data_IF_675199866942
#
_entry.id   IF_675199866942
#
_cell.length_a   1.000
_cell.length_b   1.000
_cell.length_c   1.000
_cell.angle_alpha   90.00
_cell.angle_beta   90.00
_cell.angle_gamma   90.00
#
_symmetry.space_group_name_H-M   'P 1'
#
loop_
_entity.id
_entity.type
_entity.pdbx_description
1 polymer ?
#
# COMPACT_ATOMS: atom_id res chain seq x y z
N UNK A 1 15.24 -11.74 -17.83
CA UNK A 1 14.91 -12.33 -16.42
C UNK A 1 14.39 -10.97 -15.62
N UNK A 2 13.80 -10.54 -14.58
CA UNK A 2 13.11 -9.39 -14.08
C UNK A 2 14.43 -9.79 -13.08
N UNK A 3 14.86 -10.01 -12.24
CA UNK A 3 16.08 -9.64 -11.30
C UNK A 3 17.18 -9.10 -11.74
N UNK A 4 17.23 -8.93 -13.44
CA UNK A 4 18.89 -9.11 -13.76
C UNK A 4 18.27 -7.73 -14.31
N UNK A 5 17.11 -7.17 -14.82
CA UNK A 5 16.75 -5.84 -15.24
C UNK A 5 16.67 -5.08 -13.84
N UNK A 6 16.55 -5.59 -12.21
CA UNK A 6 16.47 -4.86 -11.32
C UNK A 6 17.94 -4.52 -10.52
N UNK A 7 18.56 -5.29 -11.01
CA UNK A 7 20.16 -5.31 -10.40
C UNK A 7 20.96 -4.31 -11.89
N UNK A 8 20.50 -4.19 -12.94
CA UNK A 8 21.41 -3.24 -13.69
C UNK A 8 20.56 -2.08 -13.76
N UNK A 9 19.50 -2.51 -13.86
CA UNK A 9 18.65 -0.28 -14.05
C UNK A 9 17.47 0.12 -13.56
N UNK A 10 16.25 -0.64 -12.99
CA UNK A 10 15.35 -0.20 -12.51
C UNK A 10 15.77 -0.28 -10.90
N UNK A 11 16.33 -0.98 -9.91
CA UNK A 11 16.70 -0.74 -8.62
C UNK A 11 17.69 -0.19 -8.50
N UNK A 12 17.85 0.95 -9.72
CA UNK A 12 19.11 2.38 -8.87
C UNK A 12 18.57 3.08 -8.53
N UNK A 13 17.47 3.80 -8.52
CA UNK A 13 16.64 4.61 -7.73
C UNK A 13 15.54 3.97 -6.87
N UNK A 14 15.37 2.76 -6.05
CA UNK A 14 14.85 2.04 -5.50
C UNK A 14 14.61 2.56 -4.31
N UNK A 15 15.27 2.82 -3.39
CA UNK A 15 15.19 3.61 -2.22
C UNK A 15 14.04 5.11 -2.26
N UNK A 16 14.35 5.66 -3.32
CA UNK A 16 13.55 7.01 -3.52
C UNK A 16 12.35 6.99 -4.03
N UNK A 17 12.04 5.96 -4.65
CA UNK A 17 11.37 5.88 -5.73
C UNK A 17 10.14 4.59 -5.07
N UNK A 18 10.22 3.81 -4.20
CA UNK A 18 9.59 2.60 -3.75
C UNK A 18 8.12 3.05 -3.24
N UNK A 19 7.82 4.59 -2.87
CA UNK A 19 6.64 4.89 -2.02
C UNK A 19 5.57 5.59 -2.52
N UNK A 20 5.94 5.99 -3.69
CA UNK A 20 5.08 6.15 -5.05
C UNK A 20 4.77 5.26 -5.58
N UNK A 21 3.43 5.44 -5.85
CA UNK A 21 2.63 4.20 -6.88
C UNK A 21 2.96 4.66 -8.37
N UNK A 22 2.93 5.75 -8.56
CA UNK A 22 3.72 6.23 -10.32
C UNK A 22 4.50 5.29 -10.30
N UNK A 23 6.31 5.30 -9.17
CA UNK A 23 7.15 5.15 -10.24
C UNK A 23 7.89 4.07 -9.14
N UNK A 24 7.09 3.45 -8.21
CA UNK A 24 7.36 1.69 -7.50
C UNK A 24 7.20 0.82 -8.09
N UNK A 25 6.11 0.61 -9.49
CA UNK A 25 5.79 -0.15 -10.47
C UNK A 25 6.99 -0.05 -11.40
N UNK A 26 8.12 0.85 -11.68
CA UNK A 26 8.90 0.66 -12.80
C UNK A 26 10.27 0.10 -11.70
N UNK A 27 10.28 0.68 -10.38
CA UNK A 27 11.53 0.87 -9.36
C UNK A 27 11.84 -0.34 -8.57
N UNK A 28 10.73 -1.15 -8.30
CA UNK A 28 10.65 -2.02 -7.69
C UNK A 28 11.43 -3.02 -8.33
N UNK A 29 11.77 -4.22 -7.25
CA UNK A 29 11.86 -5.44 -7.70
C UNK A 29 10.80 -6.24 -8.88
N UNK A 30 9.45 -6.24 -8.39
CA UNK A 30 8.48 -7.03 -8.63
C UNK A 30 8.80 -8.57 -8.41
N UNK A 31 9.44 -8.88 -7.14
CA UNK A 31 9.59 -9.94 -7.16
C UNK A 31 8.93 -10.99 -6.43
N UNK A 32 8.20 -10.28 -5.45
CA UNK A 32 7.17 -10.64 -4.25
C UNK A 32 6.10 -11.82 -5.39
N UNK A 33 6.04 -11.73 -6.04
CA UNK A 33 4.59 -12.48 -6.71
C UNK A 33 5.84 -14.19 -7.12
N UNK A 34 6.89 -14.32 -7.89
CA UNK A 34 7.62 -15.01 -8.16
C UNK A 34 8.38 -15.93 -6.34
N UNK A 35 8.23 -14.95 -5.61
CA UNK A 35 8.42 -15.40 -4.31
C UNK A 35 7.61 -16.71 -4.02
N UNK A 36 6.14 -16.19 -3.83
CA UNK A 36 4.99 -16.88 -3.89
C UNK A 36 4.97 -18.33 -4.12
N UNK A 37 5.48 -17.81 -5.87
CA UNK A 37 5.04 -18.79 -6.65
C UNK A 37 6.20 -19.98 -6.76
N UNK A 38 7.24 -19.69 -5.74
CA UNK A 38 8.68 -20.75 -5.67
C UNK A 38 9.10 -20.48 -6.95
N UNK A 39 8.91 -19.63 -7.59
CA UNK A 39 10.00 -19.09 -8.93
C UNK A 39 11.46 -18.93 -8.97
N UNK A 40 11.45 -18.02 -7.57
CA UNK A 40 13.32 -17.90 -7.30
C UNK A 40 13.00 -18.16 -5.97
N UNK A 41 13.98 -18.56 -5.29
CA UNK A 41 14.74 -18.06 -3.68
C UNK A 41 15.01 -16.62 -3.44
N UNK A 42 14.42 -16.62 -2.04
CA UNK A 42 15.14 -15.34 -1.44
C UNK A 42 16.85 -15.50 -1.47
N UNK A 43 17.26 -16.74 -1.10
CA UNK A 43 19.05 -17.06 -1.27
C UNK A 43 19.23 -16.71 -2.45
N UNK A 44 19.20 -17.05 -3.60
CA UNK A 44 19.17 -16.76 -4.44
C UNK A 44 19.17 -15.44 -5.05
N UNK A 45 17.99 -14.12 -4.84
CA UNK A 45 18.02 -12.67 -5.19
C UNK A 45 19.23 -12.29 -4.09
N UNK A 46 19.43 -12.74 -2.91
CA UNK A 46 20.35 -11.89 -1.81
C UNK A 46 21.41 -12.47 -2.58
N UNK A 47 22.05 -13.26 -2.73
CA UNK A 47 23.30 -13.70 -3.03
C UNK A 47 24.13 -12.73 -4.39
N UNK A 48 22.68 -13.08 -5.63
CA UNK A 48 22.68 -11.62 -6.54
C UNK A 48 23.02 -10.43 -6.50
N UNK A 49 22.28 -9.97 -5.35
CA UNK A 49 22.04 -8.79 -4.72
C UNK A 49 23.28 -8.34 -4.19
N UNK A 50 24.22 -9.15 -3.48
CA UNK A 50 25.27 -8.92 -2.95
C UNK A 50 26.39 -8.91 -4.00
N UNK A 51 26.69 -9.57 -4.66
CA UNK A 51 27.34 -9.56 -5.61
C UNK A 51 27.21 -8.36 -7.07
N UNK A 52 26.60 -7.93 -7.10
CA UNK A 52 26.30 -6.46 -7.86
C UNK A 52 26.82 -5.66 -6.49
N UNK A 53 26.24 -5.39 -5.01
CA UNK A 53 26.71 -4.23 -4.17
C UNK A 53 28.57 -4.77 -4.37
N UNK A 54 29.25 -5.69 -4.49
CA UNK A 54 30.73 -5.99 -4.36
C UNK A 54 31.17 -5.26 -5.51
N UNK A 55 30.46 -6.15 -7.01
CA UNK A 55 30.54 -5.21 -7.99
C UNK A 55 30.68 -3.70 -8.11
N UNK A 56 29.32 -2.73 -7.45
CA UNK A 56 29.76 -1.45 -7.63
C UNK A 56 31.02 -0.85 -6.38
N UNK A 57 31.04 -1.24 -5.41
CA UNK A 57 32.52 -1.32 -4.33
C UNK A 57 33.76 -1.20 -5.13
N UNK A 58 33.71 -2.13 -6.02
CA UNK A 58 35.12 -2.21 -6.72
C UNK A 58 35.28 -1.11 -7.72
N UNK A 59 34.03 -0.99 -8.33
CA UNK A 59 34.32 0.16 -9.15
C UNK A 59 33.93 1.36 -8.94
N UNK A 60 34.00 1.67 -7.64
CA UNK A 60 33.86 3.17 -7.15
C UNK A 60 32.63 4.09 -7.84
N UNK A 61 31.92 2.95 -7.84
CA UNK A 61 30.38 3.39 -8.79
C UNK A 61 29.14 3.52 -7.52
N UNK A 62 28.63 4.66 -7.51
CA UNK A 62 27.32 5.43 -7.30
C UNK A 62 26.83 4.42 -6.06
N UNK A 63 26.93 5.82 -5.17
CA UNK A 63 26.53 5.90 -3.86
C UNK A 63 25.09 5.59 -3.51
N UNK A 64 24.26 6.03 -4.54
CA UNK A 64 22.48 6.41 -4.61
C UNK A 64 22.30 4.22 -4.74
N UNK A 65 23.10 3.47 -5.86
CA UNK A 65 22.54 2.61 -6.29
C UNK A 65 22.79 1.30 -5.15
N UNK A 66 23.97 1.93 -4.58
CA UNK A 66 24.58 0.67 -3.28
C UNK A 66 23.38 1.27 -1.85
N UNK A 67 22.90 2.25 -1.91
CA UNK A 67 21.71 2.87 -0.95
C UNK A 67 20.71 1.97 -1.40
N UNK A 68 20.27 2.01 -2.80
CA UNK A 68 19.50 1.27 -3.27
C UNK A 68 18.87 -0.17 -2.88
N UNK A 69 20.43 -0.67 -2.96
CA UNK A 69 20.33 -2.04 -2.72
C UNK A 69 20.37 -2.48 -1.30
N UNK A 70 21.32 -1.63 -0.33
CA UNK A 70 21.16 -2.09 0.80
C UNK A 70 19.74 -1.84 1.31
N UNK A 71 18.57 -1.13 0.56
CA UNK A 71 17.51 -0.83 1.59
C UNK A 71 16.63 -2.32 0.58
N UNK A 72 17.06 -2.74 -0.91
CA UNK A 72 16.45 -3.90 -1.15
C UNK A 72 16.71 -4.92 -0.37
N UNK A 73 18.04 -5.16 0.22
CA UNK A 73 18.26 -6.38 1.06
C UNK A 73 17.60 -6.63 2.13
N UNK A 74 17.73 -5.39 3.24
CA UNK A 74 16.68 -4.79 4.41
C UNK A 74 15.51 -5.71 4.12
N UNK A 75 14.88 -5.38 2.81
CA UNK A 75 13.41 -6.17 2.67
C UNK A 75 13.81 -7.49 2.38
N UNK A 76 14.23 -8.15 1.70
CA UNK A 76 14.79 -9.68 2.10
C UNK A 76 14.67 -10.15 3.27
N UNK A 77 15.59 -9.01 4.29
CA UNK A 77 15.61 -9.89 5.68
C UNK A 77 14.15 -9.51 6.39
N UNK A 78 13.13 -8.66 6.10
CA UNK A 78 11.77 -8.29 6.61
C UNK A 78 11.39 -9.47 5.71
N UNK A 79 11.11 -9.81 5.35
CA UNK A 79 10.25 -11.26 4.23
C UNK A 79 10.71 -12.51 5.26
N UNK A 80 11.86 -13.11 5.27
CA UNK A 80 12.19 -13.83 6.27
C UNK A 80 11.49 -14.02 7.42
N UNK A 81 11.88 -12.75 8.18
CA UNK A 81 10.95 -12.28 9.48
C UNK A 81 9.94 -12.75 9.93
N UNK A 82 9.04 -11.98 8.63
CA UNK A 82 7.50 -12.26 9.16
C UNK A 82 6.87 -13.82 8.66
N UNK A 83 7.88 -14.57 7.75
CA UNK A 83 7.23 -15.90 7.57
C UNK A 83 7.46 -16.64 9.25
N UNK A 84 8.92 -16.37 9.14
CA UNK A 84 9.19 -17.16 10.90
C UNK A 84 8.22 -17.19 11.74
N UNK A 85 7.51 -15.45 11.85
CA UNK A 85 6.83 -14.99 12.69
C UNK A 85 5.75 -16.07 13.02
N UNK A 86 4.95 -16.40 11.93
CA UNK A 86 3.90 -16.87 11.53
C UNK A 86 4.47 -18.34 11.91
N UNK A 87 5.55 -18.90 11.13
CA UNK A 87 5.53 -20.38 11.70
C UNK A 87 5.52 -20.22 13.32
N UNK A 88 6.21 -19.48 14.03
CA UNK A 88 6.25 -19.85 15.79
C UNK A 88 4.79 -19.18 15.94
N UNK A 89 3.96 -18.79 15.49
CA UNK A 89 2.58 -18.42 16.28
C UNK A 89 1.69 -18.05 14.81
N UNK A 90 1.20 -19.43 14.61
CA UNK A 90 0.30 -19.48 13.44
C UNK A 90 -1.20 -18.93 13.59
N UNK A 91 -1.47 -18.75 15.13
CA UNK A 91 -2.47 -17.90 15.84
C UNK A 91 -2.71 -16.37 15.29
N UNK A 92 -1.64 -15.85 14.50
CA UNK A 92 -1.66 -14.80 13.73
C UNK A 92 -2.84 -13.98 12.75
N UNK A 93 -3.22 -15.37 12.45
CA UNK A 93 -3.89 -15.63 10.61
C UNK A 93 -5.23 -15.19 11.59
N UNK A 94 -5.31 -15.63 12.87
CA UNK A 94 -6.96 -15.80 13.01
C UNK A 94 -7.53 -14.98 14.50
N UNK A 95 -6.66 -14.17 15.31
CA UNK A 95 -6.32 -13.57 16.20
C UNK A 95 -5.68 -12.72 16.65
N UNK A 96 -5.91 -11.36 17.40
CA UNK A 96 -5.42 -10.54 17.70
C UNK A 96 -3.87 -11.11 18.21
N UNK A 97 -2.37 -10.43 17.86
CA UNK A 97 -1.29 -11.01 18.57
C UNK A 97 -1.25 -10.38 19.99
N UNK A 98 -1.82 -9.40 20.28
CA UNK A 98 -2.41 -9.03 21.98
C UNK A 98 -4.10 -8.74 22.15
N UNK A 99 -4.35 -9.98 23.24
CA UNK A 99 -5.93 -9.98 22.96
C UNK A 99 -6.71 -8.77 23.94
N UNK A 100 -5.60 -7.83 24.26
CA UNK A 100 -6.30 -6.75 24.92
C UNK A 100 -7.03 -6.10 24.11
N UNK A 101 -7.12 -6.25 22.64
CA UNK A 101 -7.71 -4.94 21.31
C UNK A 101 -8.50 -6.74 20.91
N UNK A 102 -9.14 -7.66 21.65
CA UNK A 102 -10.15 -8.26 21.17
C UNK A 102 -11.38 -7.86 21.43
N UNK A 103 -12.37 -7.71 20.18
CA UNK A 103 -13.48 -7.19 20.42
C UNK A 103 -13.83 -5.54 20.11
N UNK A 104 -12.22 -4.96 20.42
CA UNK A 104 -12.04 -3.62 19.64
C UNK A 104 -13.34 -3.09 18.40
N UNK A 105 -13.19 -4.08 17.39
CA UNK A 105 -13.66 -3.50 16.12
C UNK A 105 -14.81 -4.28 15.69
N UNK A 106 -15.12 -5.80 16.26
CA UNK A 106 -15.51 -6.77 15.84
C UNK A 106 -17.52 -6.46 15.86
N UNK A 107 -17.30 -5.87 16.66
CA UNK A 107 -19.29 -5.68 17.53
C UNK A 107 -19.55 -4.24 16.45
N UNK A 108 -18.64 -3.74 15.75
CA UNK A 108 -19.26 -2.24 15.12
C UNK A 108 -18.88 -2.21 13.69
N UNK A 109 -18.55 -3.77 13.25
CA UNK A 109 -18.83 -3.21 11.64
C UNK A 109 -19.82 -3.17 10.93
N UNK A 110 -19.00 -1.74 10.13
CA UNK A 110 -20.44 -1.36 9.26
C UNK A 110 -19.84 -1.80 7.57
N UNK A 111 -21.26 -2.46 7.32
CA UNK A 111 -21.07 -2.74 5.81
C UNK A 111 -21.20 -2.29 4.66
N UNK A 112 -21.64 -1.10 4.87
CA UNK A 112 -21.67 0.00 3.85
C UNK A 112 -20.04 0.69 3.27
N UNK A 113 -19.07 1.09 5.02
CA UNK A 113 -18.06 1.17 4.76
C UNK A 113 -17.27 0.38 4.12
N UNK A 114 -17.50 -0.94 4.55
CA UNK A 114 -16.50 -1.92 4.08
C UNK A 114 -16.53 -2.36 2.47
N UNK A 115 -18.22 -1.96 2.20
CA UNK A 115 -18.37 -1.98 1.22
C UNK A 115 -17.83 -1.15 -0.04
N UNK A 116 -17.82 0.46 0.38
CA UNK A 116 -17.20 1.59 -0.49
C UNK A 116 -15.74 1.30 -0.31
N UNK A 117 -14.86 1.03 0.92
CA UNK A 117 -13.65 0.67 0.63
C UNK A 117 -13.39 -0.18 -0.71
N UNK A 118 -14.00 -1.43 -0.16
CA UNK A 118 -13.64 -2.75 -1.30
C UNK A 118 -13.87 -2.30 -2.63
N UNK A 119 -14.76 -1.45 -3.02
CA UNK A 119 -14.95 -0.87 -4.51
C UNK A 119 -14.01 0.30 -4.77
N UNK A 120 -13.24 1.28 -3.95
CA UNK A 120 -12.71 2.63 -4.47
C UNK A 120 -13.57 3.42 -4.12
N UNK A 121 -14.85 3.68 -3.46
CA UNK A 121 -15.46 4.41 -3.18
C UNK A 121 -16.17 5.00 -1.92
N UNK A 122 -14.63 5.34 -1.54
CA UNK A 122 -14.86 6.36 -0.33
C UNK A 122 -14.78 7.72 0.31
N UNK A 123 -15.09 8.01 -1.56
CA UNK A 123 -14.52 9.63 -1.58
C UNK A 123 -13.15 10.35 -1.31
N UNK A 124 -12.03 9.56 -1.19
CA UNK A 124 -10.64 9.49 -0.94
C UNK A 124 -9.68 9.45 -2.10
N UNK A 125 -9.60 10.12 -3.14
CA UNK A 125 -9.03 9.87 -4.48
C UNK A 125 -7.74 8.53 -3.49
N UNK A 126 -7.01 9.49 -3.40
CA UNK A 126 -6.01 7.78 -3.13
C UNK A 126 -5.87 6.99 -2.77
N UNK A 127 -7.13 7.07 -2.05
CA UNK A 127 -7.59 5.45 -1.23
C UNK A 127 -8.33 4.99 -2.16
N UNK A 128 -9.01 5.37 -3.11
CA UNK A 128 -10.15 4.88 -3.94
C UNK A 128 -8.64 4.32 -5.35
N UNK A 129 -8.37 5.40 -5.77
CA UNK A 129 -7.59 4.97 -6.92
C UNK A 129 -6.32 3.78 -6.13
N UNK A 130 -5.81 3.80 -5.00
CA UNK A 130 -5.30 2.19 -4.66
C UNK A 130 -5.99 1.20 -4.77
N UNK A 131 -7.25 0.97 -4.12
CA UNK A 131 -8.03 0.49 -4.13
C UNK A 131 -8.19 -0.09 -6.18
N UNK A 132 -8.80 0.63 -6.71
CA UNK A 132 -8.90 0.30 -7.74
C UNK A 132 -8.04 -0.37 -9.00
N UNK A 133 -6.46 0.17 -8.63
CA UNK A 133 -5.42 -0.07 -9.21
C UNK A 133 -4.96 -1.66 -8.70
N UNK A 134 -5.54 -1.89 -7.63
CA UNK A 134 -4.86 -3.33 -6.76
C UNK A 134 -5.93 -4.45 -7.19
N UNK A 135 -7.26 -3.95 -7.57
CA UNK A 135 -8.21 -4.78 -8.04
C UNK A 135 -8.12 -5.33 -9.69
N UNK A 136 -7.21 -4.08 -10.52
CA UNK A 136 -7.21 -4.61 -11.69
C UNK A 136 -5.64 -5.01 -12.10
N UNK A 137 -4.40 -4.87 -10.97
CA UNK A 137 -3.17 -5.56 -11.00
C UNK A 137 -3.13 -6.32 -10.26
N UNK A 138 -3.79 -6.56 -9.00
CA UNK A 138 -3.41 -7.63 -8.53
C UNK A 138 -2.03 -7.53 -7.68
N UNK A 139 -1.76 -5.82 -7.64
CA UNK A 139 -0.17 -5.55 -7.08
C UNK A 139 -0.28 -4.14 -6.54
N UNK A 140 0.12 -3.88 -5.65
CA UNK A 140 0.53 -2.39 -5.36
C UNK A 140 1.75 -2.37 -4.25
N UNK A 141 2.33 -1.28 -4.13
CA UNK A 141 3.73 -1.00 -3.39
C UNK A 141 3.03 -1.20 -2.00
N UNK A 142 3.89 -1.21 -1.07
CA UNK A 142 4.07 -1.25 0.41
C UNK A 142 3.60 0.01 0.93
N UNK A 143 3.79 1.33 0.63
CA UNK A 143 3.21 2.39 1.04
C UNK A 143 1.38 2.60 0.62
N UNK A 144 1.31 2.09 -0.03
CA UNK A 144 -0.36 2.52 -0.46
C UNK A 144 -1.33 1.08 -0.15
N UNK A 145 -0.49 -0.11 0.33
CA UNK A 145 -1.25 -1.24 1.13
C UNK A 145 -1.02 -1.00 2.72
N UNK A 146 -0.22 -0.33 3.09
CA UNK A 146 -0.02 0.47 4.82
C UNK A 146 -1.35 1.16 4.79
N UNK A 147 -1.49 2.01 3.80
CA UNK A 147 -2.62 3.53 3.70
C UNK A 147 -4.11 2.50 3.80
N UNK A 148 -3.93 1.51 2.66
CA UNK A 148 -5.55 0.86 2.30
C UNK A 148 -6.19 0.23 3.90
N UNK A 149 -5.20 -0.38 4.37
CA UNK A 149 -5.31 -1.20 5.73
C UNK A 149 -5.62 -0.06 6.83
N UNK A 150 -4.50 0.83 7.29
CA UNK A 150 -4.93 2.21 8.20
C UNK A 150 -6.18 2.33 8.20
N UNK A 151 -6.45 3.32 6.91
CA UNK A 151 -7.81 3.93 6.24
C UNK A 151 -8.91 2.81 6.96
N UNK A 152 -8.94 1.73 6.73
CA UNK A 152 -9.76 0.94 6.75
C UNK A 152 -9.95 0.62 8.37
N UNK A 153 -8.69 0.56 9.22
CA UNK A 153 -9.16 0.20 10.62
C UNK A 153 -9.01 1.35 11.66
N UNK A 154 -8.47 2.63 11.28
CA UNK A 154 -8.99 4.11 11.80
C UNK A 154 -9.58 4.68 11.52
N UNK A 155 -9.89 4.95 10.00
CA UNK A 155 -10.71 6.04 9.90
C UNK A 155 -12.20 5.40 9.61
N UNK A 156 -12.26 4.23 8.87
CA UNK A 156 -13.55 3.44 8.93
C UNK A 156 -13.80 2.27 9.96
N UNK A 157 -13.06 2.19 10.75
CA UNK A 157 -13.68 1.71 12.21
C UNK A 157 -13.43 -0.26 11.89
N UNK A 158 -13.31 -0.44 10.74
CA UNK A 158 -13.12 -1.35 10.10
C UNK A 158 -12.51 -2.38 10.85
N UNK A 159 -13.10 -4.06 11.20
CA UNK A 159 -12.19 -5.17 11.56
C UNK A 159 -10.89 -6.02 10.74
N UNK A 160 -10.33 -5.96 10.86
CA UNK A 160 -8.96 -5.94 10.31
C UNK A 160 -9.27 -7.71 9.74
N UNK A 161 -9.83 -8.48 10.21
CA UNK A 161 -9.92 -9.80 10.13
C UNK A 161 -11.07 -9.98 8.78
N UNK A 162 -11.93 -9.16 8.88
CA UNK A 162 -12.67 -8.48 7.24
C UNK A 162 -12.01 -8.28 6.23
N UNK A 163 -11.15 -7.33 6.50
CA UNK A 163 -10.49 -6.40 5.65
C UNK A 163 -9.33 -7.26 5.02
N UNK A 164 -8.22 -8.39 5.66
CA UNK A 164 -7.27 -9.22 5.18
C UNK A 164 -7.80 -10.03 4.35
N UNK A 165 -9.14 -10.60 4.39
CA UNK A 165 -9.39 -11.58 3.87
C UNK A 165 -10.05 -10.96 2.61
N UNK A 166 -10.39 -9.87 2.24
CA UNK A 166 -10.72 -9.24 0.85
C UNK A 166 -9.23 -8.62 0.41
N UNK A 167 -8.09 -8.03 1.24
CA UNK A 167 -7.12 -7.82 0.22
C UNK A 167 -6.19 -9.24 0.00
N UNK A 168 -6.15 -10.30 1.23
CA UNK A 168 -5.57 -11.80 0.35
C UNK A 168 -6.16 -11.86 -0.55
N UNK A 169 -7.60 -11.77 -1.56
CA UNK A 169 -7.80 -12.77 -2.53
C UNK A 169 -7.81 -11.51 -4.09
N UNK A 170 -7.58 -10.11 -3.88
CA UNK A 170 -6.93 -9.60 -4.73
C UNK A 170 -5.13 -9.39 -4.89
N UNK A 171 -4.13 -10.08 -4.03
CA UNK A 171 -2.48 -9.71 -4.16
C UNK A 171 -2.09 -10.85 -4.57
N UNK A 172 -1.83 -10.89 -6.02
CA UNK A 172 -1.13 -12.05 -6.83
C UNK A 172 0.10 -12.24 -6.14
N UNK A 173 0.94 -11.57 -5.01
CA UNK A 173 2.00 -11.87 -4.36
C UNK A 173 1.48 -12.26 -3.22
N UNK A 174 0.74 -12.59 -3.18
CA UNK A 174 -0.19 -12.91 -1.12
C UNK A 174 0.80 -14.37 -0.65
N UNK A 175 1.51 -13.98 0.52
CA UNK A 175 2.19 -14.66 1.34
C UNK A 175 1.73 -14.09 2.90
N UNK A 176 0.98 -15.52 3.54
CA UNK A 176 0.13 -15.24 4.87
C UNK A 176 0.94 -14.86 5.88
N UNK A 177 2.43 -14.73 5.86
CA UNK A 177 3.11 -14.17 6.86
C UNK A 177 3.44 -13.07 6.93
N UNK A 178 3.50 -12.86 5.80
CA UNK A 178 3.59 -11.14 5.50
C UNK A 178 2.43 -10.65 5.66
N UNK A 179 1.76 -11.01 4.89
CA UNK A 179 0.00 -10.56 4.82
C UNK A 179 -0.46 -10.06 6.19
N UNK A 180 -0.62 -11.39 7.34
CA UNK A 180 -1.59 -11.30 8.56
C UNK A 180 -0.43 -10.51 9.59
N UNK A 181 0.63 -10.26 9.52
CA UNK A 181 1.98 -9.48 10.48
C UNK A 181 1.57 -8.21 9.86
N UNK A 182 1.52 -7.66 8.45
CA UNK A 182 1.24 -6.30 8.40
C UNK A 182 -0.11 -5.85 8.75
N UNK A 183 -1.29 -6.49 8.33
CA UNK A 183 -2.22 -6.21 8.72
C UNK A 183 -2.09 -5.93 10.29
N UNK A 184 -1.87 -6.29 11.20
CA UNK A 184 -2.05 -6.48 12.83
C UNK A 184 -1.28 -5.01 12.85
N UNK A 185 -0.15 -5.05 12.06
CA UNK A 185 0.84 -4.02 12.38
C UNK A 185 0.11 -2.08 12.40
N UNK A 186 -0.52 -2.45 11.22
CA UNK A 186 -1.19 -1.26 9.88
C UNK A 186 -2.35 -1.37 10.92
N UNK A 187 -3.30 -2.25 11.89
CA UNK A 187 -3.91 -1.75 12.33
C UNK A 187 -4.38 -1.75 13.80
N UNK A 188 -2.83 -1.63 14.51
CA UNK A 188 -2.53 -1.01 15.22
C UNK A 188 -2.97 -2.12 16.57
N UNK A 189 -3.20 -3.37 15.77
CA UNK A 189 -3.73 -4.47 17.20
C UNK A 189 -2.21 -5.48 18.01
N UNK A 190 -0.98 -4.83 17.64
CA UNK A 190 0.01 -5.72 18.04
C UNK A 190 0.97 -5.41 18.82
N UNK A 191 0.37 -4.15 19.77
CA UNK A 191 0.76 -3.44 21.19
C UNK A 191 1.94 -3.12 21.15
N UNK A 192 2.95 -2.92 20.00
CA UNK A 192 4.33 -3.03 20.31
C UNK A 192 5.27 -2.15 19.14
N UNK A 193 3.96 -1.47 18.34
CA UNK A 193 4.84 -0.71 17.23
C UNK A 193 3.52 0.21 17.74
N UNK A 194 4.42 1.80 17.45
CA UNK A 194 3.35 3.08 17.62
C UNK A 194 2.21 2.91 16.46
N UNK A 195 1.33 3.59 16.85
CA UNK A 195 0.54 3.98 15.30
C UNK A 195 0.36 4.60 14.95
N UNK A 196 0.29 4.34 13.97
CA UNK A 196 0.37 5.03 12.06
C UNK A 196 -0.53 5.05 11.52
N UNK A 197 -1.15 6.67 11.81
CA UNK A 197 -2.62 6.68 11.03
C UNK A 197 -2.05 7.46 9.49
N UNK A 198 -2.19 6.86 8.49
CA UNK A 198 -1.77 7.29 7.59
C UNK A 198 -2.53 7.68 6.78
N UNK A 199 -2.93 9.54 7.00
CA UNK A 199 -3.49 10.39 6.17
C UNK A 199 -3.35 10.35 4.77
N UNK A 200 -4.78 10.23 4.24
CA UNK A 200 -4.79 9.81 2.70
C UNK A 200 -4.45 10.96 1.96
N UNK A 201 -5.12 12.21 2.60
CA UNK A 201 -4.76 13.52 1.69
C UNK A 201 -3.08 14.02 1.64
N UNK A 202 -2.52 13.53 2.43
CA UNK A 202 -1.48 13.89 2.90
C UNK A 202 -0.45 12.81 1.88
N UNK A 203 -0.50 11.33 1.91
CA UNK A 203 -0.17 10.51 0.95
C UNK A 203 -0.34 11.17 -0.43
N UNK A 204 -1.53 11.54 -0.56
CA UNK A 204 -1.74 12.04 -2.12
C UNK A 204 -0.40 12.84 -2.24
N UNK A 205 -0.34 13.93 -1.59
CA UNK A 205 0.47 15.10 -1.73
C UNK A 205 1.97 14.97 -1.94
N UNK A 206 2.54 13.78 -0.89
CA UNK A 206 3.38 13.09 -1.11
C UNK A 206 4.03 12.77 -2.18
N UNK A 207 3.11 11.83 -2.71
CA UNK A 207 3.30 10.57 -3.45
C UNK A 207 2.73 10.80 -4.63
N UNK A 208 1.63 11.33 -5.39
CA UNK A 208 0.99 11.72 -6.41
C UNK A 208 0.72 12.87 -6.11
N UNK A 209 1.77 14.35 -5.99
CA UNK A 209 1.68 15.75 -5.69
C UNK A 209 0.62 15.94 -7.40
N UNK A 210 1.13 16.09 -8.68
CA UNK A 210 0.74 16.07 -9.81
C UNK A 210 -0.67 15.36 -10.12
N UNK A 211 -1.18 15.05 -9.32
CA UNK A 211 -2.15 13.84 -9.47
C UNK A 211 -2.66 12.38 -10.96
N UNK A 212 -1.16 12.59 -11.20
CA UNK A 212 -1.43 11.60 -12.41
C UNK A 212 -1.88 10.07 -11.91
N UNK A 213 -1.17 9.60 -10.63
CA UNK A 213 -1.92 8.17 -10.55
C UNK A 213 -3.42 7.77 -10.16
N UNK A 214 -3.98 9.19 -9.38
CA UNK A 214 -5.58 9.44 -9.15
C UNK A 214 -6.01 9.71 -10.50
N UNK A 215 -5.50 10.62 -11.29
CA UNK A 215 -7.03 11.03 -12.64
C UNK A 215 -6.64 9.64 -13.31
N UNK A 216 -5.40 8.78 -13.21
CA UNK A 216 -6.24 7.58 -14.41
C UNK A 216 -6.84 6.45 -13.50
N UNK A 217 -7.24 6.30 -12.14
CA UNK A 217 -7.73 5.35 -11.85
C UNK A 217 -8.84 5.67 -11.52
N UNK A 218 -8.93 7.18 -11.06
CA UNK A 218 -10.38 7.71 -11.25
C UNK A 218 -11.02 8.47 -11.68
N UNK A 219 -11.15 8.33 -13.16
CA UNK A 219 -11.48 8.82 -14.69
C UNK A 219 -12.13 10.04 -14.40
N UNK A 220 -13.30 9.75 -13.69
CA UNK A 220 -14.01 11.14 -13.17
C UNK A 220 -13.66 12.22 -12.87
N UNK A 221 -12.32 11.72 -12.19
CA UNK A 221 -11.54 13.25 -11.61
C UNK A 221 -10.59 13.74 -12.38
N UNK A 222 -10.63 13.40 -14.13
CA UNK A 222 -9.54 13.76 -14.77
C UNK A 222 -9.37 15.24 -15.14
N UNK A 223 -10.56 15.45 -15.28
CA UNK A 223 -10.59 17.45 -15.70
C UNK A 223 -10.64 18.20 -14.35
N UNK A 224 -10.37 17.61 -12.87
CA UNK A 224 -10.43 18.16 -11.98
C UNK A 224 -9.20 19.57 -11.94
N UNK A 225 -8.96 20.43 -11.24
CA UNK A 225 -8.29 21.30 -10.97
C UNK A 225 -7.15 20.63 -9.33
N UNK A 226 -5.84 20.41 -9.38
CA UNK A 226 -4.73 20.10 -9.00
C UNK A 226 -5.44 20.38 -7.40
N UNK A 227 -5.42 21.93 -7.06
CA UNK A 227 -5.83 21.78 -5.73
C UNK A 227 -7.62 21.70 -4.87
N UNK A 228 -7.96 20.80 -6.12
CA UNK A 228 -8.87 20.43 -5.30
C UNK A 228 -9.00 18.52 -5.96
N UNK A 229 -8.24 18.17 -6.24
CA UNK A 229 -8.04 16.52 -6.50
C UNK A 229 -8.09 16.14 -5.01
N UNK A 230 -7.34 16.47 -4.23
CA UNK A 230 -6.90 15.90 -3.06
C UNK A 230 -8.20 15.68 -1.96
N UNK A 231 -9.53 16.41 -2.30
CA UNK A 231 -10.77 16.86 -1.68
C UNK A 231 -11.69 17.65 -2.48
N UNK A 232 -12.41 16.79 -3.45
CA UNK A 232 -13.06 17.07 -4.70
C UNK A 232 -14.53 17.80 -3.80
N UNK A 233 -15.20 17.12 -2.38
CA UNK A 233 -15.90 17.71 -1.97
C UNK A 233 -16.09 19.22 -2.10
N UNK A 234 -15.11 19.98 -1.44
CA UNK A 234 -14.44 21.20 -1.69
C UNK A 234 -14.79 22.33 -2.57
N UNK A 235 -14.87 21.15 -3.76
CA UNK A 235 -15.57 22.49 -5.35
C UNK A 235 -17.06 22.84 -4.96
N UNK A 236 -17.24 23.91 -5.35
CA UNK A 236 -18.05 24.61 -5.53
C UNK A 236 -19.35 24.76 -6.82
N UNK A 237 -20.29 23.93 -6.41
CA UNK A 237 -21.57 23.96 -7.78
C UNK A 237 -21.37 24.35 -8.85
N UNK A 238 -20.87 25.58 -8.85
CA UNK A 238 -20.14 26.30 -10.48
C UNK A 238 -18.59 25.61 -10.49
N UNK A 239 -17.79 25.59 -9.69
CA UNK A 239 -16.83 24.58 -10.44
C UNK A 239 -17.15 22.81 -10.78
N UNK A 240 -18.07 22.23 -9.89
CA UNK A 240 -18.21 20.80 -10.41
C UNK A 240 -19.20 21.00 -11.92
N UNK A 241 -20.01 22.03 -12.04
CA UNK A 241 -20.89 22.11 -13.13
C UNK A 241 -19.58 22.34 -14.33
N UNK A 242 -18.61 23.17 -14.20
CA UNK A 242 -17.80 23.67 -15.41
C UNK A 242 -16.80 22.05 -15.78
N UNK A 243 -16.11 21.51 -14.46
CA UNK A 243 -15.41 20.20 -14.83
C UNK A 243 -16.45 19.03 -15.05
N UNK A 244 -17.90 19.13 -15.05
CA UNK A 244 -18.45 17.33 -15.31
C UNK A 244 -18.53 16.72 -14.23
N UNK A 245 -18.22 16.88 -13.26
CA UNK A 245 -18.22 16.32 -12.17
C UNK A 245 -18.92 16.45 -10.70
N UNK A 246 -19.83 15.63 -10.69
CA UNK A 246 -20.95 15.99 -9.49
C UNK A 246 -20.53 15.27 -8.08
N UNK A 247 -20.03 15.73 -7.01
CA UNK A 247 -19.55 14.80 -5.95
C UNK A 247 -21.32 14.67 -5.28
N UNK A 248 -20.96 13.21 -5.14
CA UNK A 248 -22.20 12.06 -4.82
C UNK A 248 -22.78 11.78 -5.59
N UNK A 249 -22.68 11.96 -7.24
CA UNK A 249 -23.40 11.26 -7.99
C UNK A 249 -22.11 10.74 -9.10
N UNK A 250 -21.36 11.28 -9.55
CA UNK A 250 -20.26 10.73 -10.56
C UNK A 250 -19.06 10.36 -9.71
N UNK A 251 -18.67 11.25 -8.86
CA UNK A 251 -17.53 10.34 -7.44
C UNK A 251 -18.39 10.49 -6.00
N UNK A 252 -17.92 9.78 -5.31
CA UNK A 252 -18.70 10.10 -4.29
C UNK A 252 -18.45 10.82 -3.18
N UNK A 253 -19.20 11.20 -2.31
CA UNK A 253 -18.99 12.02 -1.29
C UNK A 253 -17.69 11.32 -0.41
N UNK A 254 -16.80 12.30 0.79
CA UNK A 254 -15.95 11.57 1.93
C UNK A 254 -17.48 11.23 2.81
N UNK A 255 -17.05 9.30 2.74
CA UNK A 255 -17.66 8.58 3.77
C UNK A 255 -17.36 8.71 5.76
N UNK A 256 -16.65 9.82 5.59
CA UNK A 256 -16.24 9.73 7.18
C UNK A 256 -15.69 11.08 7.17
N UNK A 257 -15.42 12.25 8.04
CA UNK A 257 -14.44 12.97 8.94
C UNK A 257 -13.50 13.26 9.05
N UNK A 258 -12.60 13.50 8.27
CA UNK A 258 -11.22 12.76 9.00
C UNK A 258 -10.31 13.50 10.33
N UNK A 259 -11.34 14.63 10.67
CA UNK A 259 -11.22 15.78 11.84
C UNK A 259 -11.86 14.73 12.87
N UNK A 260 -12.81 13.57 12.61
CA UNK A 260 -13.21 13.13 14.08
C UNK A 260 -13.18 11.86 14.30
N UNK A 261 -12.33 11.00 12.96
CA UNK A 261 -12.12 9.96 12.80
C UNK A 261 -11.23 9.35 13.04
N UNK A 262 -9.92 10.23 13.35
CA UNK A 262 -8.45 9.94 13.89
C UNK A 262 -7.92 10.47 14.84
#
# INVERSE_FOLDING_TARGET
MILNTFLEKRGKNYASRMSSPLTAEKSCSRLSTYFTFGNISIKEVYQNTNDKKNELRQASRSSVFLKSLNTFTSRLHWHCHFIQKLEMQPSIEFENLVSTFDGMRENAFDNEKFEAWKNGETGFPMVDASMRYLKETGWINFRMRAMLISFASYNLWLDWKKTSKHLASLFTDYEPGIHYNQIQMQSGVTGINAIRIYNPIKQQIDHDPDGKFVKKWCPELADLPIDYLTQPHLMSEALQNKVGCTIGIDYPAPIVDLKISG
#
